data_IF_071565603698
#
_entry.id   IF_071565603698
#
_cell.length_a   1.000
_cell.length_b   1.000
_cell.length_c   1.000
_cell.angle_alpha   90.00
_cell.angle_beta   90.00
_cell.angle_gamma   90.00
#
_symmetry.space_group_name_H-M   'P 1'
#
loop_
_entity.id
_entity.type
_entity.pdbx_description
1 polymer ?
#
# COMPACT_ATOMS: atom_id res chain seq x y z
N UNK A 1 2.67 34.47 23.56
CA UNK A 1 3.53 35.63 22.79
C UNK A 1 3.88 34.40 21.49
N UNK A 2 3.83 35.39 20.32
CA UNK A 2 3.32 34.73 19.26
C UNK A 2 4.81 34.78 18.16
N UNK A 3 5.14 33.53 17.67
CA UNK A 3 6.62 33.48 16.68
C UNK A 3 5.74 32.55 15.42
N UNK A 4 5.90 34.15 14.35
CA UNK A 4 5.92 34.07 13.33
C UNK A 4 6.65 33.24 12.35
N UNK A 5 5.48 32.30 11.37
CA UNK A 5 6.69 31.34 10.24
C UNK A 5 6.63 32.41 9.58
N UNK A 6 7.84 32.37 9.13
CA UNK A 6 8.91 33.42 8.34
C UNK A 6 8.75 32.76 6.87
N UNK A 7 7.96 32.90 5.58
CA UNK A 7 8.04 32.44 4.01
C UNK A 7 9.18 32.86 3.89
N UNK A 8 10.55 32.05 3.89
CA UNK A 8 11.79 32.44 3.21
C UNK A 8 11.91 32.47 1.49
N UNK A 9 11.03 33.68 0.83
CA UNK A 9 11.23 33.56 -0.70
C UNK A 9 12.66 33.84 -0.98
N UNK A 10 13.25 32.89 -1.37
CA UNK A 10 14.33 32.96 -2.04
C UNK A 10 14.34 33.32 -3.80
N UNK A 11 15.00 34.33 -4.05
CA UNK A 11 15.35 34.66 -5.73
C UNK A 11 16.74 34.27 -5.87
N UNK A 12 17.04 33.02 -6.88
CA UNK A 12 18.53 32.42 -7.30
C UNK A 12 18.74 33.13 -8.79
N UNK A 13 19.14 34.46 -8.78
CA UNK A 13 19.57 35.16 -9.77
C UNK A 13 21.07 34.39 -10.03
N UNK A 14 20.97 33.42 -11.72
CA UNK A 14 21.95 32.70 -12.22
C UNK A 14 22.96 33.14 -13.14
N UNK A 15 24.11 33.74 -13.35
CA UNK A 15 24.54 34.29 -14.66
C UNK A 15 25.06 32.76 -15.18
N UNK A 16 25.21 32.88 -16.26
CA UNK A 16 25.48 31.21 -17.27
C UNK A 16 27.12 31.44 -17.50
N UNK A 17 28.10 30.76 -16.80
CA UNK A 17 29.07 30.63 -17.56
C UNK A 17 29.23 29.21 -18.18
N UNK A 18 29.90 28.75 -19.20
CA UNK A 18 29.65 28.43 -19.97
C UNK A 18 31.06 27.09 -18.94
N UNK A 19 31.13 26.01 -18.77
CA UNK A 19 32.66 25.20 -18.53
C UNK A 19 31.68 23.83 -19.18
N UNK A 20 33.04 22.98 -19.82
CA UNK A 20 32.21 21.53 -20.40
C UNK A 20 32.80 20.57 -19.82
N UNK A 21 32.07 19.80 -18.62
CA UNK A 21 32.41 18.91 -18.25
C UNK A 21 31.54 17.67 -18.82
N UNK A 22 32.16 16.65 -18.89
CA UNK A 22 31.88 15.02 -20.24
C UNK A 22 31.27 14.59 -18.61
N UNK A 23 30.24 14.16 -18.44
CA UNK A 23 29.75 13.44 -17.07
C UNK A 23 28.93 11.96 -18.00
N UNK A 24 29.16 11.22 -17.52
CA UNK A 24 28.88 9.68 -18.49
C UNK A 24 27.30 9.59 -18.63
N UNK A 25 26.99 8.97 -19.12
CA UNK A 25 25.31 8.42 -19.06
C UNK A 25 25.21 6.99 -19.22
N UNK A 26 24.03 6.67 -18.94
CA UNK A 26 23.52 5.61 -18.50
C UNK A 26 21.72 5.60 -18.95
N UNK A 27 21.38 4.98 -20.57
CA UNK A 27 20.04 5.17 -20.98
C UNK A 27 19.19 3.77 -20.15
N UNK A 28 17.98 4.52 -19.84
CA UNK A 28 16.90 3.70 -19.95
C UNK A 28 15.03 3.76 -19.86
N UNK A 29 14.19 3.32 -20.24
CA UNK A 29 13.35 3.36 -21.76
C UNK A 29 11.98 3.73 -20.82
N UNK A 30 11.00 4.72 -21.73
CA UNK A 30 9.89 4.77 -21.73
C UNK A 30 8.91 4.22 -21.79
N UNK A 31 7.73 4.27 -20.71
CA UNK A 31 6.64 3.33 -20.25
C UNK A 31 6.09 2.70 -21.27
N UNK A 32 5.28 1.75 -21.94
CA UNK A 32 4.12 1.71 -22.47
C UNK A 32 4.02 0.05 -23.14
N UNK A 33 2.90 -0.76 -22.94
CA UNK A 33 1.90 -1.64 -23.37
C UNK A 33 2.00 -2.91 -22.94
N UNK A 34 1.16 -3.49 -22.39
CA UNK A 34 0.35 -4.48 -22.46
C UNK A 34 0.74 -5.96 -22.64
N UNK A 35 0.36 -7.14 -21.55
CA UNK A 35 -0.14 -8.61 -21.59
C UNK A 35 0.38 -9.09 -22.60
N UNK A 36 0.57 -10.59 -22.80
CA UNK A 36 -0.12 -11.99 -22.16
C UNK A 36 1.13 -13.28 -21.92
N UNK A 37 1.46 -13.74 -21.38
CA UNK A 37 0.10 -14.67 -20.55
C UNK A 37 1.33 -16.35 -21.02
N UNK A 38 1.38 -17.20 -20.19
CA UNK A 38 1.76 -18.67 -20.60
C UNK A 38 3.34 -18.84 -19.47
N UNK A 39 3.78 -19.72 -18.15
CA UNK A 39 3.76 -21.34 -18.03
C UNK A 39 4.94 -22.23 -18.93
N UNK A 40 6.01 -23.03 -18.20
CA UNK A 40 5.88 -23.64 -16.59
C UNK A 40 6.77 -24.38 -16.51
N UNK A 41 7.10 -24.55 -15.41
CA UNK A 41 7.86 -25.11 -14.50
C UNK A 41 9.61 -25.40 -14.24
N UNK A 42 10.05 -25.77 -13.51
CA UNK A 42 11.24 -26.36 -12.92
C UNK A 42 13.06 -26.35 -13.96
N UNK A 43 13.61 -26.45 -13.56
CA UNK A 43 14.01 -27.85 -12.30
C UNK A 43 15.98 -27.43 -11.83
N UNK A 44 16.36 -27.78 -10.75
CA UNK A 44 17.53 -27.74 -10.19
C UNK A 44 19.11 -27.55 -10.70
N UNK A 45 19.89 -27.00 -9.89
CA UNK A 45 21.32 -27.54 -9.46
C UNK A 45 22.43 -27.74 -9.99
N UNK A 46 23.32 -26.89 -9.78
CA UNK A 46 24.87 -27.61 -9.74
C UNK A 46 25.38 -26.95 -8.07
N UNK A 47 26.25 -27.95 -7.98
CA UNK A 47 27.39 -28.14 -7.02
C UNK A 47 27.89 -28.05 -6.91
N UNK A 48 29.26 -27.23 -6.54
CA UNK A 48 30.94 -27.74 -5.71
C UNK A 48 31.90 -26.84 -5.45
N UNK A 49 32.26 -27.52 -3.87
CA UNK A 49 32.88 -26.80 -2.93
C UNK A 49 34.53 -26.51 -3.07
N UNK A 50 34.65 -25.24 -2.57
CA UNK A 50 36.32 -24.95 -2.28
C UNK A 50 36.49 -23.98 -0.93
N UNK A 51 37.33 -24.33 -0.02
CA UNK A 51 37.83 -23.13 0.89
C UNK A 51 38.98 -24.00 1.50
N UNK A 52 39.90 -23.48 2.91
CA UNK A 52 40.47 -22.26 2.72
C UNK A 52 41.75 -22.09 2.30
N UNK A 53 42.26 -20.71 2.48
CA UNK A 53 43.66 -20.13 3.09
C UNK A 53 43.91 -19.25 3.23
N UNK A 54 45.06 -18.92 4.02
CA UNK A 54 45.01 -18.05 5.26
C UNK A 54 46.09 -16.76 5.29
N UNK A 55 45.79 -15.47 5.88
CA UNK A 55 46.22 -15.09 6.48
C UNK A 55 45.49 -13.25 6.91
N UNK A 56 46.14 -12.64 8.12
CA UNK A 56 45.02 -11.48 8.58
C UNK A 56 45.69 -10.02 8.60
N UNK A 57 45.10 -9.44 8.33
CA UNK A 57 45.75 -7.84 8.16
C UNK A 57 44.83 -7.08 9.08
N UNK A 58 44.84 -6.59 10.11
CA UNK A 58 44.76 -4.91 11.05
C UNK A 58 42.89 -4.74 10.88
N UNK A 59 42.61 -4.85 11.97
CA UNK A 59 41.12 -3.89 12.27
C UNK A 59 41.78 -2.99 13.38
N UNK A 60 42.08 -1.94 12.95
CA UNK A 60 42.19 -0.29 13.41
C UNK A 60 41.02 0.08 12.70
N UNK A 61 39.39 -0.16 12.77
CA UNK A 61 38.88 0.60 14.08
C UNK A 61 39.34 2.67 14.04
N UNK A 62 38.60 2.60 13.16
CA UNK A 62 37.92 4.63 12.98
C UNK A 62 36.78 3.62 12.52
N UNK A 63 35.67 3.32 13.19
CA UNK A 63 35.02 3.68 14.15
C UNK A 63 33.82 4.73 13.47
N UNK A 64 33.00 4.34 13.00
CA UNK A 64 31.66 5.27 13.36
C UNK A 64 31.09 6.81 13.35
N UNK A 65 31.58 7.55 12.26
CA UNK A 65 30.89 8.41 12.21
C UNK A 65 30.88 9.11 10.95
N UNK A 66 29.68 8.41 9.93
CA UNK A 66 29.54 9.62 8.69
C UNK A 66 27.18 8.66 8.97
N UNK A 67 26.71 9.55 10.10
CA UNK A 67 25.59 9.65 10.05
C UNK A 67 25.35 11.09 8.86
N UNK A 68 25.18 10.34 7.91
CA UNK A 68 24.96 11.62 6.64
C UNK A 68 23.39 12.14 6.42
N UNK A 69 23.51 13.31 6.51
CA UNK A 69 22.43 13.89 6.42
C UNK A 69 21.23 13.52 4.95
N UNK A 70 19.88 13.30 5.39
CA UNK A 70 19.13 12.03 4.70
C UNK A 70 17.50 12.89 4.91
N UNK A 71 17.24 13.78 3.78
CA UNK A 71 16.34 14.49 3.32
C UNK A 71 15.28 14.04 2.08
N UNK A 72 14.31 13.18 2.47
CA UNK A 72 13.43 12.93 1.53
C UNK A 72 12.22 14.76 1.39
N UNK A 73 12.29 14.50 -0.31
CA UNK A 73 12.07 16.29 -0.71
C UNK A 73 11.01 15.76 -1.98
N UNK A 74 9.64 16.42 -1.46
CA UNK A 74 8.77 16.53 -2.95
C UNK A 74 8.98 17.61 -3.59
N UNK A 75 9.62 17.83 -4.29
CA UNK A 75 9.60 19.39 -5.30
C UNK A 75 8.85 19.53 -6.70
N UNK A 76 8.47 20.78 -6.75
CA UNK A 76 8.01 21.15 -8.06
C UNK A 76 9.12 22.37 -8.55
N UNK A 77 9.60 22.37 -10.07
CA UNK A 77 10.37 23.37 -10.36
C UNK A 77 9.81 23.87 -11.81
N UNK A 78 8.96 25.43 -11.88
CA UNK A 78 8.15 25.98 -12.75
C UNK A 78 8.95 26.89 -13.48
N UNK A 79 8.81 26.59 -15.01
CA UNK A 79 9.77 27.77 -16.13
C UNK A 79 7.94 28.96 -16.10
N UNK A 80 7.83 29.63 -15.70
CA UNK A 80 7.06 30.88 -15.46
C UNK A 80 7.16 31.08 -16.77
N UNK A 81 5.72 31.34 -17.29
CA UNK A 81 5.30 32.08 -18.28
C UNK A 81 4.37 33.49 -18.05
N UNK A 82 4.14 34.30 -18.78
CA UNK A 82 3.07 35.48 -18.97
C UNK A 82 1.91 35.02 -18.44
N UNK A 83 1.58 34.12 -19.29
CA UNK A 83 0.10 32.95 -19.22
C UNK A 83 0.75 32.18 -18.24
N UNK A 84 -0.14 32.08 -17.14
CA UNK A 84 0.09 31.14 -16.22
C UNK A 84 -0.42 30.06 -16.36
N UNK A 85 -1.47 29.50 -17.74
CA UNK A 85 -1.47 28.17 -18.24
C UNK A 85 -0.44 28.17 -19.22
N UNK A 86 0.40 28.48 -19.66
CA UNK A 86 1.42 28.16 -20.35
C UNK A 86 3.05 27.86 -19.79
N UNK A 87 2.64 27.98 -18.10
CA UNK A 87 3.88 27.43 -17.17
C UNK A 87 4.40 26.11 -17.05
N UNK A 88 5.80 25.95 -17.28
CA UNK A 88 5.97 24.91 -17.81
C UNK A 88 6.85 23.83 -15.74
N UNK A 89 5.84 23.45 -15.40
CA UNK A 89 5.88 22.45 -13.78
C UNK A 89 6.65 21.24 -14.26
N UNK A 90 7.53 20.44 -13.35
CA UNK A 90 8.15 19.72 -13.49
C UNK A 90 8.50 19.27 -12.05
N UNK A 91 7.83 18.16 -11.35
CA UNK A 91 7.34 17.59 -9.91
C UNK A 91 8.24 16.47 -9.61
N UNK A 92 9.14 16.17 -8.94
CA UNK A 92 9.35 15.38 -8.29
C UNK A 92 9.42 15.03 -6.61
N UNK A 93 9.90 13.51 -6.21
CA UNK A 93 10.20 12.86 -5.24
C UNK A 93 11.66 12.53 -5.06
N UNK A 94 12.78 13.13 -4.83
CA UNK A 94 14.13 12.69 -4.07
C UNK A 94 13.83 12.87 -2.91
N UNK A 95 15.21 11.80 -2.48
CA UNK A 95 16.03 11.63 -0.98
C UNK A 95 17.32 12.21 -1.34
N UNK A 96 17.29 13.52 -1.08
CA UNK A 96 18.48 14.26 -0.51
C UNK A 96 19.62 13.67 0.25
N UNK A 97 20.69 13.14 0.18
CA UNK A 97 21.85 12.93 0.90
C UNK A 97 23.34 12.97 0.16
N UNK A 98 24.22 12.98 1.22
CA UNK A 98 26.07 12.74 0.92
C UNK A 98 26.33 13.03 -0.77
N UNK A 99 25.87 11.44 -1.31
CA UNK A 99 26.06 11.16 -2.70
C UNK A 99 25.22 11.44 -3.76
N UNK A 100 23.89 11.74 -3.18
CA UNK A 100 22.98 12.31 -4.09
C UNK A 100 22.15 13.63 -3.71
N UNK A 101 23.44 14.73 -3.28
CA UNK A 101 22.84 15.73 -3.11
C UNK A 101 22.41 16.81 -4.38
N UNK A 102 22.33 16.58 -5.42
CA UNK A 102 21.78 17.39 -6.26
C UNK A 102 20.79 16.60 -7.29
N UNK A 103 19.75 16.94 -7.75
CA UNK A 103 18.77 15.95 -8.35
C UNK A 103 17.90 17.38 -9.09
N UNK A 104 17.30 16.80 -10.30
CA UNK A 104 16.83 17.83 -11.27
C UNK A 104 16.87 16.93 -12.91
N UNK A 105 16.46 17.95 -14.11
CA UNK A 105 16.21 18.01 -14.95
C UNK A 105 17.10 18.19 -16.03
N UNK A 106 17.99 17.19 -16.73
CA UNK A 106 18.69 17.56 -18.26
C UNK A 106 18.20 18.74 -18.97
N UNK A 107 17.08 18.41 -19.73
CA UNK A 107 16.23 19.03 -20.48
C UNK A 107 14.90 19.73 -20.09
N UNK A 108 15.32 20.85 -19.72
CA UNK A 108 13.87 21.44 -18.94
C UNK A 108 12.85 22.47 -19.35
N UNK A 109 13.73 22.90 -21.05
CA UNK A 109 12.51 23.92 -21.96
C UNK A 109 13.88 23.69 -23.41
N UNK A 110 13.31 23.60 -24.15
CA UNK A 110 13.80 24.06 -25.70
C UNK A 110 13.76 25.42 -25.62
N UNK A 111 15.05 26.06 -26.20
CA UNK A 111 15.32 27.53 -26.40
C UNK A 111 14.06 27.98 -27.53
N UNK A 112 13.62 27.08 -28.50
CA UNK A 112 12.92 27.88 -29.89
C UNK A 112 11.48 28.52 -29.21
N UNK A 113 10.99 27.61 -28.10
CA UNK A 113 9.74 28.38 -27.38
C UNK A 113 10.03 29.18 -26.12
N UNK A 114 11.08 29.65 -25.95
CA UNK A 114 11.42 30.49 -24.37
C UNK A 114 10.88 31.98 -24.99
N UNK A 115 10.66 32.70 -26.45
CA UNK A 115 10.62 33.65 -26.45
C UNK A 115 8.76 34.02 -26.52
N UNK A 116 7.84 32.78 -26.76
CA UNK A 116 6.46 32.38 -26.37
C UNK A 116 5.99 33.47 -24.80
N UNK A 117 6.59 34.09 -24.48
CA UNK A 117 6.05 34.40 -22.92
C UNK A 117 7.02 34.55 -21.93
N UNK A 118 8.01 33.41 -22.26
CA UNK A 118 8.55 32.77 -20.87
C UNK A 118 9.77 33.94 -20.96
N UNK A 119 10.00 34.82 -21.56
CA UNK A 119 11.16 35.84 -21.21
C UNK A 119 10.39 37.24 -21.13
N UNK A 120 11.15 37.98 -20.31
CA UNK A 120 10.32 39.17 -19.38
C UNK A 120 11.36 40.20 -19.50
N UNK A 121 11.79 41.18 -20.37
CA UNK A 121 12.83 42.14 -20.22
C UNK A 121 14.50 41.23 -20.41
N UNK A 122 14.43 40.26 -20.93
CA UNK A 122 15.55 39.62 -20.88
C UNK A 122 15.79 38.69 -19.69
N UNK A 123 14.64 38.55 -18.94
CA UNK A 123 14.92 37.53 -17.43
C UNK A 123 13.42 36.39 -17.87
N UNK A 124 14.33 35.06 -17.19
CA UNK A 124 13.63 34.10 -17.40
C UNK A 124 13.33 33.83 -15.83
N UNK A 125 12.23 33.59 -15.76
CA UNK A 125 11.49 33.68 -13.92
C UNK A 125 11.32 31.72 -13.68
N UNK A 126 12.07 31.26 -13.10
CA UNK A 126 12.16 29.69 -12.10
C UNK A 126 11.43 30.08 -10.80
N UNK A 127 10.44 29.23 -10.54
CA UNK A 127 10.06 29.46 -9.35
C UNK A 127 10.76 28.03 -8.74
N UNK A 128 10.68 27.50 -7.35
CA UNK A 128 10.94 26.11 -7.09
C UNK A 128 9.87 26.48 -5.63
N UNK A 129 9.40 25.15 -5.58
CA UNK A 129 8.48 24.75 -4.51
C UNK A 129 8.88 23.71 -3.73
N UNK A 130 9.16 23.79 -2.37
CA UNK A 130 10.29 22.55 -1.90
C UNK A 130 9.29 21.76 -0.67
N UNK A 131 9.00 20.59 -0.36
CA UNK A 131 8.37 20.53 0.59
C UNK A 131 9.14 18.98 0.97
N UNK A 132 9.99 19.54 2.08
CA UNK A 132 11.10 18.51 2.87
C UNK A 132 9.85 17.55 3.72
N UNK A 133 10.08 16.06 3.27
CA UNK A 133 9.11 15.43 3.99
C UNK A 133 9.99 14.85 5.26
N UNK A 134 9.99 15.38 6.68
CA UNK A 134 11.28 15.61 8.21
C UNK A 134 10.19 13.62 8.87
N UNK A 135 9.10 13.23 8.49
CA UNK A 135 8.83 11.97 9.00
C UNK A 135 7.62 11.15 8.26
N UNK A 136 7.15 9.61 8.94
CA UNK A 136 7.89 9.01 9.85
C UNK A 136 7.71 7.67 8.97
N UNK A 137 8.93 6.99 8.66
CA UNK A 137 7.99 5.33 7.73
C UNK A 137 7.41 4.40 8.73
N UNK A 138 6.98 4.53 9.92
CA UNK A 138 5.94 3.27 10.52
C UNK A 138 4.57 3.43 10.06
N UNK A 139 3.97 4.81 9.68
CA UNK A 139 2.57 5.17 9.32
C UNK A 139 2.12 5.77 8.42
N UNK A 140 0.98 6.02 7.71
CA UNK A 140 0.68 6.95 6.72
C UNK A 140 0.64 8.58 7.71
N UNK A 141 1.20 9.40 6.88
CA UNK A 141 1.83 11.15 7.35
C UNK A 141 1.60 11.54 6.67
N UNK A 142 0.66 13.04 6.70
CA UNK A 142 0.63 14.30 6.26
C UNK A 142 1.79 15.01 5.99
N UNK A 143 2.02 14.76 4.39
CA UNK A 143 3.30 15.37 3.91
C UNK A 143 3.61 16.60 3.22
N UNK A 144 2.10 17.33 2.45
CA UNK A 144 2.11 18.06 2.00
C UNK A 144 1.38 19.47 2.47
N UNK A 145 2.13 20.75 2.26
CA UNK A 145 1.52 21.99 2.86
C UNK A 145 0.04 22.40 1.73
N UNK A 146 -0.97 22.63 2.40
CA UNK A 146 -2.37 23.29 2.58
C UNK A 146 -2.42 23.55 0.77
N UNK A 147 -1.75 24.36 0.34
CA UNK A 147 -1.92 25.26 -0.61
C UNK A 147 -1.01 24.43 -1.65
N UNK A 148 0.46 23.57 -1.04
CA UNK A 148 0.93 23.05 -2.09
C UNK A 148 -0.09 21.37 -3.06
N UNK A 149 -0.49 21.03 -2.09
CA UNK A 149 -1.33 19.94 -2.12
C UNK A 149 -2.60 20.48 -3.50
N UNK A 150 -2.94 21.43 -3.16
CA UNK A 150 -4.21 22.12 -3.89
C UNK A 150 -3.98 22.67 -5.32
N UNK A 151 -2.43 22.63 -5.60
CA UNK A 151 -2.16 22.56 -7.33
C UNK A 151 -2.00 21.53 -7.67
N UNK A 152 -1.21 20.30 -6.99
CA UNK A 152 -1.40 18.77 -7.70
C UNK A 152 -2.18 18.41 -7.62
N UNK A 153 -3.27 18.20 -6.47
CA UNK A 153 -4.23 16.89 -6.57
C UNK A 153 -4.59 17.37 -8.38
N UNK A 154 -5.16 18.29 -8.94
CA UNK A 154 -5.78 18.14 -10.06
C UNK A 154 -4.98 17.83 -11.20
N UNK A 155 -3.59 17.44 -11.01
CA UNK A 155 -2.34 16.81 -11.94
C UNK A 155 -2.38 15.16 -11.28
N UNK A 156 -3.25 15.06 -10.29
CA UNK A 156 -2.17 13.58 -9.54
C UNK A 156 -3.58 12.95 -9.53
N UNK A 157 -4.64 13.41 -9.07
CA UNK A 157 -5.86 12.47 -8.74
C UNK A 157 -6.44 11.79 -9.35
N UNK A 158 -6.16 11.58 -11.12
CA UNK A 158 -6.44 10.63 -11.47
C UNK A 158 -5.78 8.90 -11.46
N UNK A 159 -4.83 9.76 -10.84
CA UNK A 159 -2.91 8.65 -10.93
C UNK A 159 -2.95 7.84 -9.18
N UNK A 160 -3.82 8.76 -8.46
CA UNK A 160 -3.78 8.07 -7.12
C UNK A 160 -5.51 7.29 -6.83
N UNK A 161 -6.61 7.58 -7.81
CA UNK A 161 -7.60 7.19 -8.32
C UNK A 161 -7.03 5.56 -8.63
N UNK A 162 -6.33 5.28 -9.86
CA UNK A 162 -5.73 4.36 -10.50
C UNK A 162 -5.11 3.47 -9.25
N UNK A 163 -4.64 4.41 -8.80
CA UNK A 163 -3.67 3.46 -7.44
C UNK A 163 -4.43 2.24 -6.61
N UNK A 164 -5.72 3.06 -5.86
CA UNK A 164 -6.37 2.16 -5.38
C UNK A 164 -7.89 1.30 -5.75
N UNK A 165 -7.67 1.74 -7.22
CA UNK A 165 -8.59 0.99 -7.85
C UNK A 165 -8.12 -0.31 -8.34
N UNK A 166 -6.54 -0.56 -8.73
CA UNK A 166 -5.92 -1.29 -8.65
C UNK A 166 -5.63 -2.18 -7.62
N UNK A 167 -4.93 -2.00 -6.40
CA UNK A 167 -5.31 -2.49 -4.75
C UNK A 167 -6.77 -3.02 -4.47
N UNK A 168 -7.97 -2.67 -5.04
CA UNK A 168 -9.11 -2.74 -4.46
C UNK A 168 -9.70 -3.97 -5.57
N UNK A 169 -9.42 -4.08 -6.88
CA UNK A 169 -10.05 -5.22 -7.53
C UNK A 169 -9.15 -6.61 -7.17
N UNK A 170 -7.76 -5.98 -6.62
CA UNK A 170 -6.91 -7.23 -6.19
C UNK A 170 -7.26 -7.51 -4.94
N UNK A 171 -7.32 -7.01 -4.17
CA UNK A 171 -8.56 -7.59 -3.10
C UNK A 171 -9.83 -8.38 -3.67
N UNK A 172 -11.11 -7.79 -4.02
CA UNK A 172 -11.78 -8.12 -4.57
C UNK A 172 -12.11 -9.52 -4.93
N UNK A 173 -10.84 -9.51 -6.25
CA UNK A 173 -10.14 -11.17 -7.06
C UNK A 173 -9.73 -11.91 -5.83
N UNK A 174 -8.92 -11.46 -5.48
CA UNK A 174 -8.64 -12.83 -3.78
C UNK A 174 -9.61 -13.29 -3.19
N UNK A 175 -10.67 -12.44 -2.92
CA UNK A 175 -11.84 -12.69 -2.30
C UNK A 175 -12.77 -13.94 -3.12
N UNK A 176 -13.27 -12.79 -4.31
CA UNK A 176 -13.80 -13.85 -5.20
C UNK A 176 -13.50 -15.33 -5.21
N UNK A 177 -12.05 -15.23 -5.55
CA UNK A 177 -11.79 -16.51 -5.89
C UNK A 177 -12.20 -17.72 -5.00
N UNK A 178 -11.47 -17.57 -3.47
CA UNK A 178 -12.12 -17.90 -2.13
C UNK A 178 -13.66 -18.63 -2.47
N UNK A 179 -14.69 -17.39 -3.05
CA UNK A 179 -16.07 -17.99 -2.68
C UNK A 179 -16.39 -18.72 -3.40
N UNK A 180 -15.49 -18.08 -4.79
CA UNK A 180 -15.95 -19.20 -6.76
C UNK A 180 -15.71 -20.55 -6.48
N UNK A 181 -14.71 -21.42 -5.38
CA UNK A 181 -14.65 -22.37 -5.04
C UNK A 181 -15.24 -22.93 -3.59
N UNK A 182 -16.63 -23.39 -4.11
CA UNK A 182 -17.10 -24.12 -3.38
C UNK A 182 -17.36 -24.71 -2.10
N UNK A 183 -16.08 -25.49 -2.43
CA UNK A 183 -15.33 -26.45 -1.39
C UNK A 183 -14.66 -25.38 -0.26
N UNK A 184 -13.83 -25.09 -0.65
CA UNK A 184 -12.99 -23.83 0.11
C UNK A 184 -13.70 -23.17 0.92
N UNK A 185 -14.54 -22.59 0.39
CA UNK A 185 -15.72 -21.35 0.79
C UNK A 185 -16.41 -22.30 1.90
N UNK A 186 -17.26 -23.49 1.81
CA UNK A 186 -17.89 -24.25 2.64
C UNK A 186 -17.15 -24.63 3.88
N UNK A 187 -16.35 -25.22 3.60
CA UNK A 187 -15.08 -25.62 4.49
C UNK A 187 -14.71 -24.20 5.84
N UNK A 188 -14.47 -23.34 5.09
CA UNK A 188 -14.24 -22.19 5.62
C UNK A 188 -14.97 -21.86 6.13
N UNK A 189 -16.11 -21.80 5.72
CA UNK A 189 -17.85 -21.08 6.45
C UNK A 189 -17.98 -22.15 7.90
N UNK A 190 -17.63 -23.29 7.82
CA UNK A 190 -17.89 -24.48 8.75
C UNK A 190 -16.70 -24.31 9.77
N UNK A 191 -15.52 -24.02 9.62
CA UNK A 191 -14.58 -23.79 10.31
C UNK A 191 -15.28 -22.53 11.32
N UNK A 192 -14.96 -21.24 10.52
CA UNK A 192 -15.41 -20.43 11.58
C UNK A 192 -16.60 -19.98 12.22
N UNK A 193 -17.77 -20.81 11.48
CA UNK A 193 -19.00 -21.21 12.74
C UNK A 193 -18.46 -22.18 13.72
N UNK A 194 -17.68 -22.88 13.54
CA UNK A 194 -17.22 -24.21 14.45
C UNK A 194 -16.38 -23.55 15.57
N UNK A 195 -15.46 -22.17 15.44
CA UNK A 195 -14.76 -21.53 16.42
C UNK A 195 -15.57 -21.12 17.44
N UNK A 196 -14.99 -20.96 18.83
CA UNK A 196 -15.77 -20.02 19.91
C UNK A 196 -15.37 -18.89 20.17
N UNK A 197 -16.35 -17.80 20.35
CA UNK A 197 -16.73 -16.09 20.03
C UNK A 197 -15.44 -15.75 20.60
N UNK A 198 -14.36 -16.24 21.68
CA UNK A 198 -13.28 -15.28 22.10
C UNK A 198 -12.26 -15.66 21.02
N UNK A 199 -12.26 -16.95 20.39
CA UNK A 199 -11.04 -17.03 19.72
C UNK A 199 -11.05 -16.20 18.21
N UNK A 200 -12.69 -15.78 17.91
CA UNK A 200 -12.81 -15.44 16.75
C UNK A 200 -12.88 -13.65 17.33
N UNK A 201 -13.17 -13.02 18.56
CA UNK A 201 -13.07 -12.06 18.93
C UNK A 201 -11.04 -11.76 19.10
N UNK A 202 -10.37 -12.35 19.38
CA UNK A 202 -9.12 -12.31 18.95
C UNK A 202 -8.45 -12.59 17.48
N UNK A 203 -8.87 -12.92 17.07
CA UNK A 203 -8.53 -13.14 15.27
C UNK A 203 -9.23 -11.88 14.78
N UNK A 204 -10.01 -11.03 14.80
CA UNK A 204 -10.96 -10.23 14.26
C UNK A 204 -10.50 -8.44 14.62
N UNK A 205 -9.55 -8.62 15.28
CA UNK A 205 -8.33 -7.53 15.25
C UNK A 205 -7.26 -7.65 15.19
N UNK A 206 -6.40 -6.34 15.63
CA UNK A 206 -5.14 -6.39 14.90
C UNK A 206 -4.07 -4.74 15.65
N UNK A 207 -3.56 -4.97 15.96
CA UNK A 207 -2.50 -3.33 15.92
C UNK A 207 -2.43 -2.75 15.63
N UNK A 208 -2.95 -1.28 15.36
CA UNK A 208 -2.83 -0.12 14.72
C UNK A 208 -1.64 -0.03 14.14
N UNK A 209 -0.40 -0.20 14.76
CA UNK A 209 1.11 -0.49 13.97
C UNK A 209 1.69 -0.79 13.44
N UNK A 210 0.63 -2.38 13.30
CA UNK A 210 0.72 -3.69 12.45
C UNK A 210 0.79 -2.92 11.24
N UNK A 211 -0.62 -2.91 11.46
CA UNK A 211 -1.21 -2.18 9.58
C UNK A 211 -1.13 -1.14 9.29
N UNK A 212 -0.12 -0.40 9.93
CA UNK A 212 0.58 1.52 9.58
C UNK A 212 1.79 0.84 8.89
N UNK A 213 1.84 0.33 9.42
CA UNK A 213 3.24 -0.43 9.06
C UNK A 213 3.45 -1.35 7.39
N UNK A 214 2.39 -1.89 7.55
CA UNK A 214 2.25 -2.87 6.06
C UNK A 214 1.35 -2.17 5.60
N UNK A 215 0.51 -0.99 5.33
CA UNK A 215 0.46 0.23 4.56
C UNK A 215 1.17 0.83 3.94
N UNK A 216 1.92 1.14 4.89
CA UNK A 216 3.21 2.18 4.49
C UNK A 216 4.06 1.41 3.30
N UNK A 217 4.45 0.02 3.95
CA UNK A 217 5.13 -0.73 3.07
C UNK A 217 4.57 -1.32 1.85
N UNK A 218 3.47 -0.90 1.52
CA UNK A 218 2.49 -1.32 0.65
C UNK A 218 1.88 -0.61 -0.37
N UNK A 219 2.15 0.91 0.15
CA UNK A 219 1.64 2.36 -0.85
C UNK A 219 2.96 3.30 -1.03
N UNK A 220 3.88 2.89 -0.07
CA UNK A 220 4.75 4.31 -0.16
C UNK A 220 5.92 3.73 -0.96
N UNK A 221 5.60 4.30 -2.26
CA UNK A 221 7.03 4.13 -3.31
C UNK A 221 8.05 5.56 -3.40
N UNK A 222 9.20 5.80 -2.93
CA UNK A 222 9.65 6.66 -2.65
C UNK A 222 10.28 7.52 -3.99
N UNK A 223 10.21 6.91 -5.02
CA UNK A 223 10.70 7.67 -6.47
C UNK A 223 9.36 8.09 -7.07
N UNK A 224 8.26 7.74 -6.33
CA UNK A 224 6.87 7.87 -7.39
C UNK A 224 6.32 8.58 -6.44
N UNK A 225 6.30 10.07 -6.70
CA UNK A 225 5.72 11.04 -6.37
C UNK A 225 4.21 11.27 -5.96
N UNK A 226 3.18 9.94 -6.85
CA UNK A 226 1.73 9.74 -6.35
C UNK A 226 2.06 9.59 -4.68
N UNK A 227 3.18 8.40 -4.33
CA UNK A 227 3.01 8.16 -3.16
C UNK A 227 2.91 9.20 -1.79
N UNK A 228 3.30 10.19 -2.21
CA UNK A 228 2.93 11.43 -0.94
C UNK A 228 1.40 11.49 -0.93
N UNK A 229 0.78 11.81 -2.02
CA UNK A 229 -0.93 11.85 -2.13
C UNK A 229 -1.24 11.26 -1.67
N UNK A 230 -0.76 9.55 -2.18
CA UNK A 230 -1.65 8.34 -1.50
C UNK A 230 -1.41 8.44 0.05
N UNK A 231 -0.33 8.74 0.60
CA UNK A 231 -0.27 8.70 1.93
C UNK A 231 -0.86 9.94 2.95
N UNK A 232 -0.78 10.78 2.14
CA UNK A 232 -1.96 12.09 2.60
C UNK A 232 -3.44 11.89 2.63
N UNK A 233 -4.12 11.11 1.45
CA UNK A 233 -4.84 10.51 1.71
C UNK A 233 -5.01 9.74 2.40
N UNK A 234 -4.37 8.18 2.68
CA UNK A 234 -4.72 7.31 3.81
C UNK A 234 -4.35 8.11 5.56
N UNK A 235 -3.55 8.81 5.37
CA UNK A 235 -3.80 10.01 6.40
C UNK A 235 -5.27 10.24 7.00
N UNK A 236 -5.56 11.07 6.28
CA UNK A 236 -6.50 11.75 5.99
C UNK A 236 -8.15 10.77 6.33
N UNK A 237 -8.10 9.66 5.84
CA UNK A 237 -8.99 8.51 5.95
C UNK A 237 -9.36 7.96 6.90
N UNK A 238 -7.55 7.36 7.72
CA UNK A 238 -7.69 7.41 8.68
C UNK A 238 -7.84 7.97 10.09
N UNK A 239 -7.48 9.23 10.07
CA UNK A 239 -8.36 10.18 10.61
C UNK A 239 -9.65 10.34 10.90
N UNK A 240 -10.67 10.40 9.13
CA UNK A 240 -12.08 9.95 9.58
C UNK A 240 -12.43 8.76 10.39
N UNK A 241 -11.78 8.14 9.66
CA UNK A 241 -12.15 6.32 10.93
C UNK A 241 -12.43 6.61 12.18
N UNK A 242 -10.87 7.18 12.94
CA UNK A 242 -10.95 7.65 14.13
C UNK A 242 -11.93 8.70 14.64
N UNK A 243 -12.35 9.75 14.32
CA UNK A 243 -13.52 10.79 14.16
C UNK A 243 -14.43 10.26 14.18
N UNK A 244 -14.95 9.25 13.28
CA UNK A 244 -16.40 8.52 13.15
C UNK A 244 -16.58 7.49 14.29
N UNK A 245 -15.49 6.89 14.89
CA UNK A 245 -15.68 6.20 16.38
C UNK A 245 -16.01 6.39 17.18
N UNK A 246 -15.34 7.77 17.29
CA UNK A 246 -15.54 8.70 18.97
C UNK A 246 -17.42 9.49 18.66
N UNK A 247 -17.45 10.20 17.38
CA UNK A 247 -18.57 10.84 17.06
C UNK A 247 -20.18 10.06 17.50
N UNK A 248 -19.70 8.50 17.54
CA UNK A 248 -20.91 7.97 18.20
C UNK A 248 -21.26 7.79 19.68
N UNK A 249 -20.45 8.42 20.22
CA UNK A 249 -20.91 8.75 21.72
C UNK A 249 -21.53 9.93 21.57
N UNK A 250 -22.03 11.06 20.97
CA UNK A 250 -22.52 12.09 20.78
C UNK A 250 -23.48 12.81 19.84
N UNK A 251 -24.96 12.40 19.72
CA UNK A 251 -25.53 12.05 18.68
C UNK A 251 -25.83 14.57 18.37
N UNK A 252 -25.76 14.72 17.68
CA UNK A 252 -25.72 16.13 16.72
C UNK A 252 -25.61 15.96 15.37
N UNK A 253 -26.21 16.02 14.65
CA UNK A 253 -26.64 16.01 13.15
C UNK A 253 -26.05 17.62 13.02
N UNK A 254 -24.93 16.96 11.78
CA UNK A 254 -24.41 18.49 11.18
C UNK A 254 -23.61 17.61 10.19
N UNK A 255 -23.71 16.85 9.52
CA UNK A 255 -23.25 16.62 8.20
C UNK A 255 -24.52 15.97 7.18
N UNK A 256 -24.43 16.73 6.10
CA UNK A 256 -25.50 15.65 5.12
C UNK A 256 -25.09 14.51 4.82
N UNK A 257 -25.88 13.66 4.96
CA UNK A 257 -25.67 12.07 4.81
C UNK A 257 -25.95 11.38 3.69
N UNK A 258 -24.48 12.38 2.73
CA UNK A 258 -24.24 10.97 1.54
C UNK A 258 -24.07 10.00 2.17
N UNK A 259 -24.34 8.81 1.30
CA UNK A 259 -24.86 7.20 2.38
C UNK A 259 -23.67 6.85 2.05
N UNK A 260 -22.87 6.99 3.11
CA UNK A 260 -21.23 6.58 3.36
C UNK A 260 -21.83 5.17 3.54
N UNK A 261 -20.96 3.96 2.97
CA UNK A 261 -21.66 2.56 3.27
C UNK A 261 -21.24 2.04 4.69
N UNK A 262 -21.86 1.42 5.22
CA UNK A 262 -21.37 1.17 6.98
C UNK A 262 -19.68 0.63 7.17
N UNK A 263 -19.76 1.40 8.29
CA UNK A 263 -18.03 0.74 8.60
C UNK A 263 -17.86 -0.49 8.63
N UNK A 264 -17.06 -0.80 7.90
CA UNK A 264 -16.17 -2.58 8.51
C UNK A 264 -15.17 -2.75 9.69
N UNK A 265 -14.82 -1.67 9.65
CA UNK A 265 -13.70 -1.71 10.94
C UNK A 265 -13.88 -0.51 12.08
N UNK A 266 -13.65 -0.56 13.09
CA UNK A 266 -13.55 0.30 14.20
C UNK A 266 -11.95 0.51 14.89
N UNK A 267 -11.73 1.62 15.60
CA UNK A 267 -10.55 1.79 16.64
C UNK A 267 -11.16 1.63 17.71
N UNK A 268 -10.59 0.54 18.27
CA UNK A 268 -10.36 0.48 19.93
C UNK A 268 -8.95 0.46 20.00
N UNK A 269 -8.80 1.67 21.62
CA UNK A 269 -7.49 1.98 21.89
C UNK A 269 -6.68 2.19 20.66
N UNK A 270 -5.80 1.02 20.85
CA UNK A 270 -4.65 0.74 20.37
C UNK A 270 -4.90 -0.26 19.26
N UNK A 271 -5.84 -0.92 18.99
CA UNK A 271 -6.31 -2.03 17.90
C UNK A 271 -7.74 -1.18 16.88
N UNK A 272 -7.29 -1.86 15.50
CA UNK A 272 -8.27 -1.92 14.71
C UNK A 272 -9.09 -3.39 14.92
N UNK A 273 -9.95 -3.02 15.16
CA UNK A 273 -11.52 -4.26 15.25
C UNK A 273 -12.56 -4.35 14.24
N UNK A 274 -12.87 -5.72 13.61
CA UNK A 274 -13.41 -5.75 12.24
C UNK A 274 -15.22 -5.15 13.44
N UNK A 275 -15.91 -4.98 13.02
CA UNK A 275 -16.78 -4.17 13.46
C UNK A 275 -18.37 -5.34 12.84
N UNK A 276 -18.71 -6.24 12.28
CA UNK A 276 -19.26 -7.18 11.97
C UNK A 276 -18.68 -8.68 11.88
N UNK A 277 -19.91 -9.77 11.42
CA UNK A 277 -18.99 -11.36 11.21
C UNK A 277 -18.52 -11.43 9.94
N UNK A 278 -17.30 -12.05 10.17
CA UNK A 278 -16.12 -11.98 9.01
C UNK A 278 -16.84 -12.59 7.78
N UNK A 279 -17.52 -13.38 7.81
CA UNK A 279 -18.23 -13.75 6.65
C UNK A 279 -19.28 -12.90 5.93
N UNK A 280 -19.61 -12.08 6.52
CA UNK A 280 -20.86 -11.05 5.89
C UNK A 280 -19.28 -9.31 5.97
N UNK A 281 -18.74 -9.45 6.38
CA UNK A 281 -17.63 -8.46 5.80
C UNK A 281 -16.54 -9.07 4.52
N UNK A 282 -16.48 -10.23 4.12
CA UNK A 282 -15.64 -10.94 2.64
C UNK A 282 -17.07 -10.77 1.82
N UNK A 283 -17.93 -11.26 2.08
CA UNK A 283 -19.10 -11.04 1.21
C UNK A 283 -19.25 -10.03 0.90
N UNK A 284 -19.14 -9.04 1.50
CA UNK A 284 -19.21 -7.32 1.39
C UNK A 284 -17.67 -7.27 0.75
N UNK A 285 -16.84 -7.11 0.53
CA UNK A 285 -15.64 -7.00 0.18
C UNK A 285 -15.48 -7.58 -0.86
N UNK A 286 -16.03 -8.42 -1.37
CA UNK A 286 -15.92 -9.00 -2.61
C UNK A 286 -16.92 -8.55 -3.21
N UNK A 287 -18.22 -7.81 -3.19
CA UNK A 287 -18.97 -7.28 -4.08
C UNK A 287 -18.81 -5.87 -4.25
N UNK A 288 -17.90 -4.92 -3.31
CA UNK A 288 -17.88 -4.00 -2.90
C UNK A 288 -17.01 -2.91 -4.18
N UNK A 289 -17.71 -1.90 -5.05
CA UNK A 289 -17.32 -1.23 -6.15
C UNK A 289 -16.83 -0.06 -5.47
N UNK A 290 -15.19 0.89 -5.71
CA UNK A 290 -15.16 2.65 -5.69
C UNK A 290 -16.31 2.96 -5.90
N UNK A 291 -16.74 4.23 -5.04
CA UNK A 291 -17.95 4.94 -5.39
C UNK A 291 -17.65 5.39 -6.73
N UNK A 292 -18.51 5.41 -7.98
CA UNK A 292 -19.03 5.70 -9.33
C UNK A 292 -17.84 7.16 -9.06
N UNK A 293 -17.05 7.53 -9.93
CA UNK A 293 -16.64 8.72 -10.33
C UNK A 293 -18.14 9.66 -10.78
N UNK A 294 -18.15 10.36 -10.29
CA UNK A 294 -19.33 12.18 -10.79
C UNK A 294 -19.60 11.90 -11.75
N UNK A 295 -20.23 11.78 -12.48
CA UNK A 295 -20.50 11.60 -13.71
C UNK A 295 -20.55 13.11 -14.85
N UNK A 296 -20.72 14.04 -13.79
CA UNK A 296 -20.23 15.59 -13.73
C UNK A 296 -18.77 15.74 -13.96
N UNK A 297 -18.27 15.41 -15.93
CA UNK A 297 -16.91 15.40 -16.19
C UNK A 297 -17.07 17.14 -16.22
N UNK A 298 -16.18 17.48 -16.92
CA UNK A 298 -15.68 19.14 -16.75
C UNK A 298 -16.86 19.83 -17.66
N UNK A 299 -17.67 20.47 -16.94
CA UNK A 299 -19.21 20.94 -18.09
C UNK A 299 -18.90 22.06 -18.60
N UNK A 300 -18.61 21.68 -19.77
CA UNK A 300 -18.39 22.74 -20.65
C UNK A 300 -19.69 23.05 -20.98
N UNK A 301 -19.89 24.12 -21.10
CA UNK A 301 -20.65 25.72 -21.52
C UNK A 301 -21.99 25.09 -21.71
N UNK A 302 -22.76 26.05 -20.97
CA UNK A 302 -23.55 27.42 -21.82
C UNK A 302 -23.19 28.74 -21.20
N UNK A 303 -23.39 29.14 -21.76
CA UNK A 303 -22.77 30.93 -21.66
C UNK A 303 -24.02 31.07 -20.96
N UNK A 304 -23.31 32.12 -19.57
CA UNK A 304 -24.33 33.00 -18.85
C UNK A 304 -23.44 33.70 -18.24
N UNK A 305 -23.48 35.41 -17.61
CA UNK A 305 -22.27 35.85 -16.94
C UNK A 305 -22.40 35.53 -15.50
N UNK A 306 -21.17 35.66 -14.62
CA UNK A 306 -20.70 36.36 -13.67
C UNK A 306 -20.75 35.51 -12.31
N UNK A 307 -19.41 34.59 -12.50
CA UNK A 307 -19.55 34.78 -10.81
C UNK A 307 -17.45 33.53 -11.68
N UNK A 308 -16.77 34.14 -11.29
CA UNK A 308 -15.17 33.66 -11.21
C UNK A 308 -14.47 32.87 -10.31
N UNK A 309 -14.60 32.68 -9.22
CA UNK A 309 -13.88 32.50 -8.31
C UNK A 309 -14.90 30.97 -7.47
N UNK A 310 -15.92 31.02 -7.74
CA UNK A 310 -16.90 29.60 -6.48
C UNK A 310 -16.65 28.23 -6.93
N UNK A 311 -17.06 28.57 -8.71
CA UNK A 311 -16.53 27.06 -9.42
C UNK A 311 -15.33 26.33 -9.25
N UNK A 312 -13.88 27.24 -9.23
CA UNK A 312 -12.95 26.53 -8.50
C UNK A 312 -12.79 26.06 -7.06
N UNK A 313 -13.38 26.88 -6.34
CA UNK A 313 -13.37 26.04 -4.87
C UNK A 313 -13.75 25.00 -4.30
N UNK A 314 -14.89 25.03 -5.24
CA UNK A 314 -15.86 23.65 -4.87
C UNK A 314 -15.13 22.75 -5.90
N UNK A 315 -14.87 22.79 -6.84
CA UNK A 315 -14.50 21.82 -7.19
C UNK A 315 -12.89 20.91 -6.31
N UNK A 316 -11.93 21.93 -6.19
CA UNK A 316 -11.07 21.85 -5.46
C UNK A 316 -11.42 21.31 -4.17
N UNK A 317 -12.73 21.50 -3.42
CA UNK A 317 -13.28 21.14 -1.92
C UNK A 317 -13.74 19.73 -1.85
N UNK A 318 -14.23 19.76 -3.50
CA UNK A 318 -14.45 17.89 -3.89
C UNK A 318 -13.66 16.87 -3.84
N UNK A 319 -12.39 17.26 -4.65
CA UNK A 319 -11.39 16.48 -5.04
C UNK A 319 -11.04 16.35 -3.53
N UNK A 320 -10.75 17.09 -2.48
CA UNK A 320 -9.90 16.83 -1.31
C UNK A 320 -10.75 15.68 -0.56
N UNK A 321 -12.40 16.09 -0.50
CA UNK A 321 -13.32 15.18 -0.04
C UNK A 321 -13.01 13.77 -0.75
N UNK A 322 -13.60 13.46 -2.04
CA UNK A 322 -12.88 12.22 -2.80
C UNK A 322 -11.50 11.70 -2.27
N UNK A 323 -10.58 12.21 -2.36
CA UNK A 323 -9.48 11.62 -1.81
C UNK A 323 -9.49 11.46 -0.28
N UNK A 324 -10.07 11.89 0.74
CA UNK A 324 -10.00 11.46 2.36
C UNK A 324 -11.04 9.80 1.71
N UNK A 325 -12.13 10.16 1.44
CA UNK A 325 -13.14 8.84 1.10
C UNK A 325 -12.26 7.77 0.37
N UNK A 326 -11.67 7.86 -0.47
CA UNK A 326 -10.47 6.86 -1.09
C UNK A 326 -9.85 6.68 0.01
N UNK A 327 -8.90 7.58 0.72
CA UNK A 327 -8.19 6.76 1.74
C UNK A 327 -9.21 6.22 2.81
N UNK A 328 -9.67 6.49 3.35
CA UNK A 328 -10.75 5.85 4.53
C UNK A 328 -11.30 4.78 3.80
N UNK A 329 -11.55 3.88 2.26
CA UNK A 329 -12.50 2.77 2.38
C UNK A 329 -10.97 2.15 2.01
N UNK A 330 -10.16 2.51 1.38
CA UNK A 330 -8.91 1.97 0.91
C UNK A 330 -7.61 1.37 2.85
N UNK A 331 -8.36 2.20 3.59
CA UNK A 331 -7.52 1.75 5.01
C UNK A 331 -8.36 0.48 5.46
N UNK A 332 -10.05 0.71 5.36
CA UNK A 332 -11.04 -0.57 5.37
C UNK A 332 -10.67 -1.92 4.99
N UNK A 333 -10.25 -1.98 4.02
CA UNK A 333 -10.28 -3.12 2.93
C UNK A 333 -8.79 -3.34 2.77
N UNK A 334 -7.69 -2.41 3.11
CA UNK A 334 -6.20 -2.82 3.84
C UNK A 334 -6.92 -3.94 5.06
N UNK A 335 -7.34 -3.12 5.93
CA UNK A 335 -7.50 -3.57 7.55
C UNK A 335 -8.20 -4.97 7.17
N UNK A 336 -9.23 -5.33 6.19
CA UNK A 336 -9.96 -6.28 6.67
C UNK A 336 -8.96 -7.56 5.76
N UNK A 337 -8.45 -7.04 4.62
CA UNK A 337 -7.56 -7.87 3.60
C UNK A 337 -6.41 -8.45 5.02
N UNK A 338 -5.80 -7.79 5.79
CA UNK A 338 -4.63 -7.90 6.64
C UNK A 338 -4.73 -8.40 7.58
N UNK A 339 -6.10 -8.96 7.91
CA UNK A 339 -6.53 -9.89 9.39
C UNK A 339 -7.17 -10.77 8.63
N UNK A 340 -8.15 -11.10 7.60
CA UNK A 340 -8.24 -12.21 6.84
C UNK A 340 -6.74 -12.94 6.62
N UNK A 341 -5.99 -12.28 5.85
CA UNK A 341 -4.98 -13.05 5.28
C UNK A 341 -3.92 -13.26 6.60
N UNK A 342 -3.39 -12.89 7.51
CA UNK A 342 -2.64 -12.77 8.31
C UNK A 342 -3.30 -13.68 9.47
N UNK A 343 -4.31 -13.72 9.60
CA UNK A 343 -4.82 -14.56 11.13
C UNK A 343 -6.36 -15.60 10.70
N UNK A 344 -7.04 -15.00 10.31
CA UNK A 344 -8.08 -15.71 9.89
C UNK A 344 -7.66 -16.92 8.80
N UNK A 345 -7.09 -16.80 7.67
CA UNK A 345 -6.64 -17.88 6.47
C UNK A 345 -5.55 -18.65 7.05
N UNK A 346 -4.53 -18.14 7.81
CA UNK A 346 -3.87 -19.10 8.71
C UNK A 346 -4.27 -20.01 9.61
N UNK A 347 -4.95 -19.61 10.81
CA UNK A 347 -5.63 -20.46 11.48
C UNK A 347 -6.71 -21.57 10.39
N UNK A 348 -6.93 -20.64 10.05
CA UNK A 348 -7.99 -21.85 8.80
C UNK A 348 -7.07 -22.70 8.19
N UNK A 349 -6.21 -22.71 7.50
CA UNK A 349 -4.89 -23.40 7.11
C UNK A 349 -4.14 -24.75 7.81
N UNK A 350 -3.87 -24.37 9.38
CA UNK A 350 -3.58 -24.81 10.44
C UNK A 350 -4.61 -25.80 10.69
N UNK A 351 -6.12 -25.00 11.27
CA UNK A 351 -7.24 -26.40 11.25
C UNK A 351 -6.87 -27.46 10.31
N UNK A 352 -7.56 -27.22 9.28
CA UNK A 352 -7.41 -28.17 8.02
C UNK A 352 -6.09 -29.42 8.13
N UNK A 353 -4.93 -28.49 7.95
CA UNK A 353 -3.52 -29.58 8.53
C UNK A 353 -3.70 -30.16 9.36
N UNK A 354 -4.17 -29.64 10.78
CA UNK A 354 -3.99 -30.29 11.85
C UNK A 354 -5.10 -31.70 12.04
N UNK A 355 -6.18 -31.13 11.04
CA UNK A 355 -7.65 -32.34 10.74
C UNK A 355 -7.01 -33.34 9.72
N UNK A 356 -6.13 -33.32 8.73
CA UNK A 356 -5.47 -34.10 7.89
C UNK A 356 -4.31 -35.30 8.59
N UNK A 357 -3.72 -34.12 9.93
CA UNK A 357 -2.89 -35.08 10.28
C UNK A 357 -3.16 -36.06 11.35
N UNK A 358 -4.66 -35.46 11.98
CA UNK A 358 -5.16 -36.79 12.72
C UNK A 358 -5.76 -37.82 12.26
N UNK A 359 -6.18 -37.37 11.08
CA UNK A 359 -6.99 -38.64 9.62
C UNK A 359 -6.03 -39.87 9.26
N UNK A 360 -4.77 -39.26 9.12
CA UNK A 360 -3.27 -40.09 8.98
C UNK A 360 -3.03 -40.80 9.89
N UNK A 361 -3.11 -40.09 11.20
CA UNK A 361 -3.10 -40.66 12.52
C UNK A 361 -3.65 -42.02 12.85
N UNK A 362 -5.13 -41.69 12.44
CA UNK A 362 -6.08 -42.70 12.92
C UNK A 362 -6.10 -43.95 11.75
N UNK A 363 -5.93 -43.30 10.31
CA UNK A 363 -6.15 -44.47 9.50
C UNK A 363 -4.36 -45.41 9.51
N UNK A 364 -3.10 -44.76 10.17
CA UNK A 364 -2.21 -45.82 10.63
C UNK A 364 -2.55 -46.60 11.87
N UNK A 365 -2.63 -46.26 13.10
CA UNK A 365 -3.17 -46.63 14.00
C UNK A 365 -4.47 -48.11 14.06
N UNK A 366 -5.36 -47.74 13.13
CA UNK A 366 -6.10 -48.88 12.62
C UNK A 366 -5.44 -50.07 11.97
N UNK A 367 -4.92 -49.82 11.15
CA UNK A 367 -3.46 -50.42 10.00
C UNK A 367 -2.57 -51.21 10.65
N UNK A 368 -2.17 -50.43 12.02
CA UNK A 368 -1.22 -51.16 12.93
C UNK A 368 -1.82 -52.39 13.71
N UNK A 369 -3.43 -52.13 14.20
CA UNK A 369 -3.84 -52.91 14.74
C UNK A 369 -4.47 -53.89 14.44
N UNK A 370 -4.98 -53.88 13.03
CA UNK A 370 -5.06 -55.10 11.86
C UNK A 370 -3.48 -55.64 11.65
N UNK A 371 -2.74 -54.98 11.85
CA UNK A 371 -1.59 -56.10 11.01
C UNK A 371 -1.22 -56.69 12.87
N UNK A 372 -1.17 -56.54 13.91
CA UNK A 372 -0.73 -56.60 15.17
C UNK A 372 -1.97 -57.73 15.10
N UNK A 373 -3.45 -57.87 15.07
CA UNK A 373 -3.95 -58.75 14.87
C UNK A 373 -4.02 -60.31 14.23
N UNK A 374 -3.35 -59.41 13.34
CA UNK A 374 -3.03 -60.62 11.76
C UNK A 374 -1.78 -61.58 12.33
N UNK A 375 -1.04 -60.89 12.76
CA UNK A 375 0.23 -61.53 13.58
C UNK A 375 0.37 -62.44 14.99
N UNK A 376 -0.78 -61.61 15.40
CA UNK A 376 -1.50 -62.71 16.47
C UNK A 376 -2.18 -64.52 15.75
N UNK A 377 -3.30 -64.02 14.98
CA UNK A 377 -3.55 -64.98 14.45
C UNK A 377 -2.50 -65.87 13.75
N UNK A 378 -1.94 -65.38 13.41
CA UNK A 378 -1.03 -65.93 12.54
C UNK A 378 0.15 -66.97 13.36
N UNK A 379 0.46 -66.28 14.43
CA UNK A 379 1.30 -67.15 16.17
C UNK A 379 0.46 -68.05 16.66
N UNK A 380 -0.74 -67.78 16.86
CA UNK A 380 -2.13 -68.97 17.52
C UNK A 380 -1.99 -70.31 16.27
N UNK A 381 -1.83 -69.90 15.43
CA UNK A 381 -1.97 -70.82 14.42
C UNK A 381 -0.36 -71.87 14.32
N UNK A 382 0.39 -71.21 14.37
CA UNK A 382 1.59 -71.58 14.44
C UNK A 382 1.48 -72.66 15.51
N UNK A 383 1.65 -71.99 16.72
CA UNK A 383 1.53 -72.93 18.17
C UNK A 383 0.27 -73.85 18.24
N UNK A 384 -0.42 -74.19 17.45
CA UNK A 384 -1.07 -75.51 17.39
C UNK A 384 -1.17 -76.46 16.55
N UNK A 385 -0.67 -76.10 15.39
CA UNK A 385 0.31 -77.16 14.50
C UNK A 385 1.25 -77.64 15.33
N UNK A 386 2.31 -76.96 16.19
CA UNK A 386 3.05 -77.49 16.45
C UNK A 386 2.74 -78.46 18.05
N UNK A 387 1.75 -77.99 18.82
CA UNK A 387 0.90 -79.01 19.62
C UNK A 387 0.39 -80.13 18.95
N UNK A 388 -0.06 -79.79 17.94
CA UNK A 388 -0.19 -81.10 17.16
C UNK A 388 0.82 -82.23 16.82
N UNK A 389 2.08 -81.84 16.32
CA UNK A 389 2.93 -82.58 15.84
C UNK A 389 3.88 -83.21 17.53
N UNK A 390 3.08 -82.69 18.27
CA UNK A 390 3.95 -83.63 19.91
C UNK A 390 3.09 -84.36 20.31
N UNK A 391 1.78 -84.69 19.66
CA UNK A 391 1.14 -85.27 20.61
C UNK A 391 1.31 -86.85 19.64
N UNK A 392 2.23 -87.40 18.99
CA UNK A 392 2.34 -88.84 17.86
C UNK A 392 3.55 -89.08 18.32
#
# INVERSE_FOLDING_TARGET
MSVGEGISKWEIAGTVSEETGVGRSMEGFSSGQHCQSGETLAELQSFESGTPSTSPLDWETDDDNEEGWSHLAQFTIAVVNKDPKKSKCFDTLHRFQKNEHDWGWKKIMDLTIMPDGFIDADTLIIKAQVQVIRERSERPFRCLDCQYRRELVPVYLTNVERNYWRFLEEKRSKLGKLMYDKARWSSFRTFWLGIDQNARHQMSREKIDVILKAVVKHFFIEKEITSTFVMDSLYSGLKALKDHTMCKKGRLKLLEAEEMPAPMVRVEKDMFVLVDDVLLLLERAAMDLLPPKDEKGPQNRTKDGNSGEDFNKDSIQCDERRLTELGHRTVEIFVLAHIFSNKIEVAYEEAVALKKQEELIREEEESWLAESEQKAKRGAAKKEKKSQKTRF
#
